data_IF_089361681478
#
_entry.id   IF_089361681478
#
_cell.length_a   1.000
_cell.length_b   1.000
_cell.length_c   1.000
_cell.angle_alpha   90.00
_cell.angle_beta   90.00
_cell.angle_gamma   90.00
#
_symmetry.space_group_name_H-M   'P 1'
#
loop_
_entity.id
_entity.type
_entity.pdbx_description
1 polymer ?
2 non-polymer ?
3 non-polymer ?
4 non-polymer ?
5 non-polymer ?
6 water ?
#
# COMPACT_ATOMS: atom_id res chain seq x y z
N UNK A 15 9.36 12.39 12.05
CA UNK A 15 9.65 12.83 10.69
C UNK A 15 8.71 14.02 10.38
N UNK A 16 9.19 14.88 9.52
CA UNK A 16 8.46 16.05 9.10
C UNK A 16 7.41 15.66 8.05
N UNK A 17 6.11 15.93 8.28
CA UNK A 17 5.13 15.61 7.22
C UNK A 17 5.47 16.25 5.88
N UNK A 18 6.25 17.35 5.86
CA UNK A 18 6.60 17.96 4.59
C UNK A 18 7.48 17.06 3.74
N UNK A 19 8.07 16.02 4.33
CA UNK A 19 8.91 15.08 3.60
C UNK A 19 8.15 13.85 3.12
N UNK A 20 6.84 13.79 3.32
CA UNK A 20 6.03 12.64 2.89
C UNK A 20 5.26 12.98 1.62
N UNK A 21 5.34 12.10 0.63
CA UNK A 21 4.54 12.20 -0.58
C UNK A 21 3.72 10.93 -0.73
N UNK A 22 2.41 11.07 -0.97
CA UNK A 22 1.56 9.93 -1.26
C UNK A 22 1.42 9.83 -2.76
N UNK A 23 1.85 8.73 -3.34
CA UNK A 23 1.73 8.48 -4.76
C UNK A 23 0.65 7.44 -4.98
N UNK A 24 -0.21 7.70 -5.96
CA UNK A 24 -1.25 6.75 -6.34
C UNK A 24 -1.37 6.69 -7.85
N UNK A 25 -2.21 5.77 -8.33
CA UNK A 25 -2.49 5.61 -9.75
C UNK A 25 -3.99 5.73 -9.93
N UNK A 26 -4.41 6.52 -10.91
CA UNK A 26 -5.80 6.58 -11.32
C UNK A 26 -5.84 6.94 -12.78
N UNK A 27 -6.41 6.10 -13.62
CA UNK A 27 -6.59 6.49 -15.00
C UNK A 27 -7.84 7.31 -15.23
N UNK A 28 -8.81 7.28 -14.30
CA UNK A 28 -10.00 8.11 -14.37
C UNK A 28 -10.33 8.58 -12.96
N UNK A 29 -11.08 9.68 -12.89
CA UNK A 29 -11.54 10.20 -11.60
C UNK A 29 -12.85 9.50 -11.22
N UNK A 30 -12.68 8.22 -10.86
CA UNK A 30 -13.80 7.39 -10.44
C UNK A 30 -14.31 7.81 -9.06
N UNK A 31 -15.50 7.32 -8.70
CA UNK A 31 -16.01 7.62 -7.37
C UNK A 31 -15.06 7.13 -6.29
N UNK A 32 -14.41 5.99 -6.53
CA UNK A 32 -13.44 5.49 -5.57
C UNK A 32 -12.24 6.41 -5.43
N UNK A 33 -11.70 6.87 -6.57
CA UNK A 33 -10.58 7.82 -6.49
C UNK A 33 -10.99 9.09 -5.76
N UNK A 34 -12.19 9.62 -6.04
CA UNK A 34 -12.61 10.84 -5.37
C UNK A 34 -12.79 10.62 -3.87
N UNK A 35 -13.30 9.45 -3.48
CA UNK A 35 -13.39 9.08 -2.07
C UNK A 35 -12.02 9.06 -1.42
N UNK A 36 -11.05 8.42 -2.09
CA UNK A 36 -9.67 8.44 -1.61
C UNK A 36 -9.16 9.87 -1.47
N UNK A 37 -9.31 10.65 -2.52
CA UNK A 37 -8.73 11.99 -2.57
C UNK A 37 -9.33 12.90 -1.50
N UNK A 38 -10.64 12.79 -1.27
CA UNK A 38 -11.25 13.60 -0.22
C UNK A 38 -10.67 13.26 1.14
N UNK A 39 -10.42 11.97 1.38
CA UNK A 39 -9.84 11.58 2.67
C UNK A 39 -8.41 12.09 2.79
N UNK A 40 -7.64 12.02 1.70
CA UNK A 40 -6.26 12.50 1.75
C UNK A 40 -6.21 14.00 2.01
N UNK A 41 -7.09 14.75 1.36
CA UNK A 41 -7.12 16.20 1.51
C UNK A 41 -7.57 16.60 2.89
N UNK A 42 -8.55 15.88 3.47
CA UNK A 42 -9.03 16.19 4.82
C UNK A 42 -7.89 16.11 5.83
N UNK A 43 -7.00 15.12 5.66
CA UNK A 43 -5.86 14.91 6.55
C UNK A 43 -4.60 15.66 6.10
N UNK A 44 -4.69 16.46 5.04
CA UNK A 44 -3.63 17.36 4.61
C UNK A 44 -2.43 16.60 4.03
N UNK A 45 -2.66 15.44 3.44
CA UNK A 45 -1.63 14.74 2.69
C UNK A 45 -1.38 15.47 1.37
N UNK A 46 -0.19 15.30 0.84
CA UNK A 46 0.12 15.73 -0.52
C UNK A 46 0.13 14.50 -1.42
N UNK A 47 -0.71 14.54 -2.47
CA UNK A 47 -0.90 13.40 -3.36
C UNK A 47 -0.29 13.72 -4.73
N UNK A 48 0.36 12.72 -5.30
CA UNK A 48 0.80 12.73 -6.70
C UNK A 48 0.06 11.58 -7.38
N UNK A 49 -0.73 11.90 -8.39
CA UNK A 49 -1.57 10.91 -9.07
C UNK A 49 -0.99 10.60 -10.45
N UNK A 50 -0.66 9.32 -10.67
CA UNK A 50 -0.12 8.88 -11.94
C UNK A 50 -1.22 8.32 -12.82
N UNK A 51 -1.19 8.68 -14.09
CA UNK A 51 -2.00 8.00 -15.09
C UNK A 51 -3.32 8.64 -15.48
N UNK A 52 -3.68 9.81 -14.94
CA UNK A 52 -5.00 10.36 -15.22
C UNK A 52 -5.19 10.68 -16.71
N UNK A 53 -6.25 10.11 -17.28
CA UNK A 53 -6.58 10.27 -18.67
C UNK A 53 -5.87 9.33 -19.60
N UNK A 54 -4.98 8.49 -19.10
CA UNK A 54 -4.29 7.49 -19.90
C UNK A 54 -5.12 6.22 -19.98
N UNK A 55 -4.82 5.39 -20.99
CA UNK A 55 -5.50 4.12 -21.15
C UNK A 55 -4.94 3.11 -20.15
N UNK A 56 -5.82 2.45 -19.41
CA UNK A 56 -5.37 1.37 -18.53
C UNK A 56 -4.97 0.17 -19.37
N UNK A 57 -3.76 -0.30 -19.11
CA UNK A 57 -3.21 -1.48 -19.77
C UNK A 57 -2.86 -2.57 -18.76
N UNK A 58 -3.35 -2.44 -17.53
CA UNK A 58 -2.96 -3.34 -16.46
C UNK A 58 -3.72 -4.64 -16.40
N UNK A 59 -4.57 -4.92 -17.37
CA UNK A 59 -5.37 -6.13 -17.40
C UNK A 59 -6.85 -5.84 -17.17
N UNK A 60 -7.70 -6.61 -17.83
CA UNK A 60 -9.16 -6.53 -17.70
C UNK A 60 -9.52 -6.55 -16.21
N UNK A 61 -10.43 -5.66 -15.80
CA UNK A 61 -10.68 -5.51 -14.37
C UNK A 61 -11.29 -6.76 -13.75
N UNK A 62 -11.84 -7.67 -14.55
CA UNK A 62 -12.32 -8.94 -14.01
C UNK A 62 -11.17 -9.77 -13.45
N UNK A 63 -9.98 -9.65 -14.02
CA UNK A 63 -8.85 -10.49 -13.64
C UNK A 63 -8.41 -10.24 -12.20
N UNK A 64 -7.90 -11.29 -11.58
CA UNK A 64 -7.43 -11.27 -10.21
C UNK A 64 -5.94 -11.04 -10.11
N UNK A 65 -5.28 -10.88 -11.26
CA UNK A 65 -3.87 -10.51 -11.33
C UNK A 65 -3.73 -9.39 -12.37
N UNK A 66 -2.65 -8.64 -12.25
CA UNK A 66 -2.33 -7.57 -13.18
C UNK A 66 -1.82 -6.35 -12.45
N UNK A 67 -1.88 -5.20 -13.11
CA UNK A 67 -1.43 -3.97 -12.50
C UNK A 67 0.02 -3.63 -12.69
N UNK A 68 0.74 -4.33 -13.56
CA UNK A 68 2.14 -4.02 -13.80
C UNK A 68 2.34 -2.59 -14.30
N UNK A 69 1.37 -2.07 -15.05
CA UNK A 69 1.45 -0.67 -15.48
C UNK A 69 1.67 0.26 -14.30
N UNK A 70 1.10 -0.05 -13.14
CA UNK A 70 1.31 0.80 -11.97
C UNK A 70 2.80 0.89 -11.64
N UNK A 71 3.50 -0.25 -11.70
CA UNK A 71 4.90 -0.27 -11.34
C UNK A 71 5.72 0.47 -12.39
N UNK A 72 5.35 0.33 -13.67
CA UNK A 72 6.08 1.04 -14.71
C UNK A 72 5.97 2.54 -14.52
N UNK A 73 4.78 3.02 -14.21
CA UNK A 73 4.59 4.46 -13.98
C UNK A 73 5.30 4.91 -12.70
N UNK A 74 5.25 4.09 -11.65
CA UNK A 74 5.95 4.43 -10.42
C UNK A 74 7.46 4.44 -10.64
N UNK A 75 7.99 3.48 -11.40
CA UNK A 75 9.41 3.46 -11.73
C UNK A 75 9.84 4.77 -12.35
N UNK A 76 9.09 5.26 -13.33
CA UNK A 76 9.41 6.51 -13.99
C UNK A 76 9.42 7.66 -12.99
N UNK A 77 8.37 7.77 -12.18
CA UNK A 77 8.28 8.85 -11.21
C UNK A 77 9.42 8.78 -10.20
N UNK A 78 9.80 7.58 -9.76
CA UNK A 78 10.80 7.46 -8.71
C UNK A 78 12.18 7.89 -9.17
N UNK A 79 12.43 7.98 -10.48
CA UNK A 79 13.70 8.48 -10.97
C UNK A 79 13.97 9.89 -10.48
N UNK A 80 12.91 10.65 -10.21
CA UNK A 80 13.07 12.01 -9.71
C UNK A 80 13.61 12.02 -8.28
N UNK A 81 13.38 10.95 -7.53
CA UNK A 81 13.64 10.92 -6.10
C UNK A 81 14.74 9.94 -5.72
N UNK A 82 15.47 9.42 -6.72
CA UNK A 82 16.41 8.34 -6.47
C UNK A 82 17.46 8.70 -5.43
N UNK A 83 17.76 10.00 -5.32
CA UNK A 83 18.83 10.51 -4.47
C UNK A 83 18.32 11.28 -3.26
N UNK A 84 17.01 11.28 -3.02
CA UNK A 84 16.40 12.09 -1.96
C UNK A 84 16.33 11.25 -0.69
N UNK A 85 17.42 11.27 0.08
CA UNK A 85 17.51 10.41 1.26
C UNK A 85 16.56 10.84 2.37
N UNK A 86 16.04 12.07 2.28
CA UNK A 86 15.15 12.69 3.24
C UNK A 86 13.69 12.34 3.05
N UNK A 87 13.32 11.80 1.89
CA UNK A 87 11.94 11.73 1.48
C UNK A 87 11.36 10.36 1.75
N UNK A 88 10.13 10.36 2.25
CA UNK A 88 9.33 9.17 2.49
C UNK A 88 8.17 9.18 1.51
N UNK A 89 7.93 8.04 0.87
CA UNK A 89 6.86 7.88 -0.11
C UNK A 89 5.94 6.79 0.35
N UNK A 90 4.64 7.06 0.35
CA UNK A 90 3.63 6.02 0.50
C UNK A 90 2.93 5.82 -0.83
N UNK A 91 2.95 4.59 -1.32
CA UNK A 91 2.21 4.24 -2.52
C UNK A 91 0.96 3.48 -2.13
N UNK A 92 -0.17 3.88 -2.68
CA UNK A 92 -1.43 3.19 -2.46
C UNK A 92 -2.23 3.12 -3.73
N UNK A 93 -2.97 2.02 -3.91
CA UNK A 93 -4.11 1.98 -4.81
C UNK A 93 -5.05 3.16 -4.47
N UNK A 94 -5.85 3.61 -5.45
CA UNK A 94 -6.79 4.67 -5.12
C UNK A 94 -8.27 4.33 -5.27
N UNK A 95 -8.64 3.35 -6.08
CA UNK A 95 -10.06 3.14 -6.29
C UNK A 95 -10.72 2.48 -5.11
N UNK A 96 -9.95 1.81 -4.25
CA UNK A 96 -10.52 1.01 -3.17
C UNK A 96 -9.73 1.21 -1.89
N UNK A 97 -9.27 2.44 -1.65
CA UNK A 97 -8.50 2.80 -0.47
C UNK A 97 -9.02 4.11 0.10
N UNK A 98 -9.06 4.22 1.42
CA UNK A 98 -9.26 5.49 2.08
C UNK A 98 -8.19 5.65 3.15
N UNK A 99 -7.89 6.91 3.47
CA UNK A 99 -6.99 7.27 4.55
C UNK A 99 -7.80 7.69 5.76
N UNK A 100 -7.38 7.25 6.95
CA UNK A 100 -8.16 7.44 8.15
C UNK A 100 -7.41 8.09 9.30
N UNK A 101 -6.16 8.49 9.11
CA UNK A 101 -5.44 9.22 10.13
C UNK A 101 -4.45 10.17 9.49
N UNK A 102 -3.83 10.98 10.34
CA UNK A 102 -3.00 12.09 9.92
C UNK A 102 -1.62 11.65 9.44
N UNK A 103 -0.95 12.48 8.64
CA UNK A 103 0.45 12.25 8.30
C UNK A 103 1.36 12.09 9.51
N UNK A 104 1.10 12.85 10.58
CA UNK A 104 1.92 12.72 11.78
C UNK A 104 1.76 11.33 12.40
N UNK A 105 0.51 10.86 12.52
CA UNK A 105 0.26 9.50 13.02
C UNK A 105 0.93 8.46 12.12
N UNK A 106 0.83 8.63 10.80
CA UNK A 106 1.41 7.67 9.87
C UNK A 106 2.91 7.58 10.01
N UNK A 107 3.58 8.74 10.07
CA UNK A 107 5.04 8.76 10.13
C UNK A 107 5.56 8.25 11.47
N UNK A 108 4.82 8.52 12.55
CA UNK A 108 5.19 7.95 13.85
C UNK A 108 5.17 6.43 13.79
N UNK A 109 4.10 5.86 13.24
CA UNK A 109 4.03 4.41 13.09
C UNK A 109 5.08 3.88 12.13
N UNK A 110 5.42 4.64 11.10
CA UNK A 110 6.47 4.18 10.20
C UNK A 110 7.83 4.14 10.88
N UNK A 111 8.17 5.16 11.65
CA UNK A 111 9.42 5.15 12.42
C UNK A 111 9.43 3.98 13.40
N UNK A 112 8.28 3.71 14.02
CA UNK A 112 8.20 2.60 14.98
C UNK A 112 8.38 1.24 14.32
N UNK A 113 8.10 1.13 13.03
CA UNK A 113 8.21 -0.17 12.37
C UNK A 113 9.66 -0.61 12.21
N UNK A 114 10.60 0.33 12.24
CA UNK A 114 12.01 0.06 12.00
C UNK A 114 12.36 -0.37 10.59
N UNK A 115 11.45 -0.20 9.65
CA UNK A 115 11.59 -0.63 8.28
C UNK A 115 12.06 0.52 7.41
N UNK A 116 12.73 0.20 6.31
CA UNK A 116 12.97 1.18 5.26
C UNK A 116 11.98 1.06 4.11
N UNK A 117 11.23 -0.05 4.06
CA UNK A 117 10.14 -0.21 3.11
C UNK A 117 9.20 -1.26 3.67
N UNK A 118 8.05 -0.79 4.12
CA UNK A 118 7.03 -1.57 4.81
C UNK A 118 5.84 -1.78 3.88
N UNK A 119 5.59 -3.05 3.54
CA UNK A 119 4.42 -3.43 2.75
C UNK A 119 3.24 -3.81 3.61
N UNK A 120 2.04 -3.55 3.09
CA UNK A 120 0.85 -4.11 3.73
C UNK A 120 0.91 -5.63 3.67
N UNK A 121 0.15 -6.26 4.57
CA UNK A 121 0.17 -7.71 4.77
C UNK A 121 -1.25 -8.25 4.63
N UNK A 122 -1.36 -9.51 4.23
CA UNK A 122 -2.67 -10.12 4.08
C UNK A 122 -2.65 -11.60 4.39
N UNK A 123 -3.86 -12.19 4.42
CA UNK A 123 -4.09 -13.57 4.85
C UNK A 123 -3.80 -14.60 3.77
N UNK A 124 -3.79 -14.19 2.51
CA UNK A 124 -3.72 -15.07 1.37
C UNK A 124 -2.41 -14.86 0.64
N UNK A 125 -1.79 -15.96 0.24
CA UNK A 125 -0.57 -15.90 -0.56
C UNK A 125 -0.97 -15.86 -2.03
N UNK A 126 -0.81 -14.70 -2.65
CA UNK A 126 -1.39 -14.46 -3.96
C UNK A 126 -0.38 -13.62 -4.76
N UNK A 127 -0.18 -13.92 -6.05
CA UNK A 127 -0.95 -14.88 -6.86
C UNK A 127 -0.38 -16.28 -6.95
N UNK A 128 0.79 -16.50 -6.38
CA UNK A 128 1.46 -17.79 -6.45
C UNK A 128 1.38 -18.46 -5.08
N UNK A 129 0.36 -19.29 -4.90
CA UNK A 129 0.18 -20.01 -3.65
C UNK A 129 1.40 -20.84 -3.28
N UNK A 130 2.16 -21.32 -4.27
CA UNK A 130 3.32 -22.15 -3.99
C UNK A 130 4.48 -21.42 -3.36
N UNK A 131 4.46 -20.09 -3.36
CA UNK A 131 5.49 -19.34 -2.67
C UNK A 131 5.26 -19.24 -1.17
N UNK A 132 4.10 -19.70 -0.67
CA UNK A 132 3.78 -19.46 0.73
C UNK A 132 4.86 -20.01 1.65
N UNK A 133 5.39 -21.20 1.33
CA UNK A 133 6.41 -21.83 2.18
C UNK A 133 7.67 -21.00 2.30
N UNK A 134 7.93 -20.07 1.37
CA UNK A 134 9.14 -19.27 1.46
C UNK A 134 9.00 -18.10 2.41
N UNK A 135 7.78 -17.75 2.79
CA UNK A 135 7.60 -16.69 3.75
C UNK A 135 7.97 -17.19 5.16
N UNK A 136 8.60 -16.32 5.95
CA UNK A 136 8.70 -16.62 7.40
C UNK A 136 7.33 -16.90 7.98
N UNK A 137 7.27 -17.87 8.88
CA UNK A 137 6.11 -18.11 9.73
C UNK A 137 6.07 -17.05 10.84
N UNK A 138 4.90 -16.43 11.04
CA UNK A 138 4.83 -15.32 11.98
C UNK A 138 3.68 -15.43 12.98
N UNK A 139 3.32 -16.64 13.34
CA UNK A 139 2.34 -16.79 14.40
C UNK A 139 0.97 -16.33 13.93
N UNK A 140 0.35 -15.45 14.72
CA UNK A 140 -1.00 -14.98 14.41
C UNK A 140 -1.03 -13.74 13.53
N UNK A 141 0.11 -13.15 13.20
CA UNK A 141 0.11 -12.02 12.29
C UNK A 141 -0.25 -12.44 10.87
N UNK A 142 -0.54 -11.44 10.05
CA UNK A 142 -0.76 -11.66 8.63
C UNK A 142 0.58 -11.94 7.96
N UNK A 143 0.63 -13.03 7.20
CA UNK A 143 1.92 -13.58 6.79
C UNK A 143 2.43 -13.05 5.46
N UNK A 144 1.55 -12.61 4.57
CA UNK A 144 1.88 -12.47 3.17
C UNK A 144 1.81 -11.02 2.70
N UNK A 145 2.57 -10.74 1.65
CA UNK A 145 2.68 -9.39 1.11
C UNK A 145 1.47 -9.01 0.25
N UNK A 146 1.02 -7.77 0.41
CA UNK A 146 0.01 -7.17 -0.48
C UNK A 146 0.53 -5.83 -0.98
N UNK A 147 0.49 -5.62 -2.30
CA UNK A 147 1.11 -4.45 -2.88
C UNK A 147 0.15 -3.27 -3.06
N UNK A 148 -1.06 -3.35 -2.51
CA UNK A 148 -1.98 -2.21 -2.57
C UNK A 148 -1.59 -1.04 -1.69
N UNK A 149 -0.67 -1.25 -0.75
CA UNK A 149 -0.10 -0.14 0.02
C UNK A 149 1.28 -0.49 0.53
N UNK A 150 2.20 0.45 0.42
CA UNK A 150 3.51 0.34 1.07
C UNK A 150 4.06 1.74 1.32
N UNK A 151 4.97 1.83 2.28
CA UNK A 151 5.56 3.11 2.66
C UNK A 151 7.05 2.86 2.92
N UNK A 152 7.89 3.72 2.37
CA UNK A 152 9.31 3.60 2.65
C UNK A 152 10.08 4.81 2.22
N UNK A 153 11.39 4.73 2.42
CA UNK A 153 12.27 5.77 1.96
C UNK A 153 12.30 5.79 0.45
N UNK A 154 12.32 7.00 -0.11
CA UNK A 154 12.30 7.12 -1.57
C UNK A 154 13.48 6.38 -2.18
N UNK A 155 14.65 6.48 -1.57
CA UNK A 155 15.83 5.79 -2.12
C UNK A 155 15.63 4.28 -2.16
N UNK A 156 15.02 3.72 -1.11
CA UNK A 156 14.79 2.27 -1.07
C UNK A 156 13.75 1.85 -2.09
N UNK A 157 12.67 2.62 -2.22
CA UNK A 157 11.63 2.30 -3.19
C UNK A 157 12.21 2.32 -4.60
N UNK A 158 13.06 3.31 -4.90
CA UNK A 158 13.69 3.36 -6.21
C UNK A 158 14.51 2.11 -6.48
N UNK A 159 15.23 1.62 -5.48
CA UNK A 159 16.06 0.44 -5.66
C UNK A 159 15.23 -0.82 -5.90
N UNK A 160 13.95 -0.80 -5.55
CA UNK A 160 13.03 -1.88 -5.83
C UNK A 160 12.39 -1.69 -7.21
N UNK A 161 11.72 -0.54 -7.41
CA UNK A 161 10.93 -0.42 -8.64
C UNK A 161 11.79 -0.29 -9.89
N UNK A 162 13.05 0.13 -9.78
CA UNK A 162 13.89 0.20 -10.97
C UNK A 162 14.14 -1.19 -11.58
N UNK A 163 13.86 -2.25 -10.83
CA UNK A 163 14.00 -3.63 -11.32
C UNK A 163 12.83 -4.07 -12.18
N UNK A 164 11.78 -3.25 -12.28
CA UNK A 164 10.64 -3.60 -13.11
C UNK A 164 11.04 -3.61 -14.58
N UNK A 165 10.75 -4.73 -15.26
CA UNK A 165 11.02 -4.86 -16.68
C UNK A 165 10.01 -5.78 -17.36
N UNK A 166 8.76 -5.79 -16.87
CA UNK A 166 7.75 -6.76 -17.26
C UNK A 166 6.60 -6.07 -18.00
N UNK A 167 5.59 -6.86 -18.36
CA UNK A 167 4.47 -6.38 -19.16
C UNK A 167 3.48 -5.59 -18.31
N UNK A 168 2.77 -4.66 -18.97
CA UNK A 168 1.80 -3.85 -18.24
C UNK A 168 0.71 -4.69 -17.56
N UNK A 169 0.32 -5.83 -18.14
CA UNK A 169 -0.71 -6.67 -17.52
C UNK A 169 -0.14 -7.86 -16.73
N UNK A 170 1.17 -7.89 -16.52
CA UNK A 170 1.76 -8.75 -15.51
C UNK A 170 1.34 -8.27 -14.12
N UNK A 171 1.58 -9.13 -13.12
CA UNK A 171 1.12 -8.83 -11.77
C UNK A 171 2.11 -8.02 -10.95
N UNK A 172 1.64 -6.91 -10.36
CA UNK A 172 2.49 -6.12 -9.49
C UNK A 172 2.81 -6.86 -8.20
N UNK A 173 1.83 -7.56 -7.64
CA UNK A 173 2.03 -8.21 -6.34
C UNK A 173 3.09 -9.31 -6.44
N UNK A 174 3.09 -10.04 -7.55
CA UNK A 174 4.07 -11.12 -7.71
C UNK A 174 5.48 -10.56 -7.78
N UNK A 175 5.63 -9.44 -8.50
CA UNK A 175 6.93 -8.77 -8.61
C UNK A 175 7.47 -8.40 -7.24
N UNK A 176 6.67 -7.71 -6.43
CA UNK A 176 7.15 -7.31 -5.10
C UNK A 176 7.36 -8.52 -4.20
N UNK A 177 6.50 -9.52 -4.33
CA UNK A 177 6.64 -10.75 -3.53
C UNK A 177 8.00 -11.40 -3.76
N UNK A 178 8.38 -11.55 -5.03
CA UNK A 178 9.62 -12.27 -5.31
C UNK A 178 10.83 -11.51 -4.77
N UNK A 179 10.79 -10.18 -4.79
CA UNK A 179 11.86 -9.39 -4.20
C UNK A 179 11.86 -9.54 -2.67
N UNK A 180 10.69 -9.44 -2.06
CA UNK A 180 10.59 -9.57 -0.61
C UNK A 180 11.09 -10.93 -0.14
N UNK A 181 10.82 -11.97 -0.92
CA UNK A 181 11.20 -13.33 -0.54
C UNK A 181 12.68 -13.63 -0.73
N UNK A 182 13.44 -12.73 -1.34
CA UNK A 182 14.88 -12.93 -1.45
C UNK A 182 15.52 -12.53 -0.12
N UNK A 183 16.01 -13.48 0.68
CA UNK A 183 16.45 -13.12 2.04
C UNK A 183 17.58 -12.10 2.04
N UNK A 184 18.51 -12.20 1.10
CA UNK A 184 19.62 -11.26 1.10
C UNK A 184 19.15 -9.85 0.83
N UNK A 185 18.22 -9.70 -0.12
CA UNK A 185 17.70 -8.38 -0.44
C UNK A 185 16.86 -7.84 0.71
N UNK A 186 16.02 -8.69 1.30
CA UNK A 186 15.16 -8.24 2.39
C UNK A 186 16.00 -7.71 3.55
N UNK A 187 17.10 -8.39 3.86
CA UNK A 187 18.02 -7.93 4.91
C UNK A 187 18.75 -6.66 4.50
N UNK A 188 19.30 -6.62 3.29
CA UNK A 188 20.10 -5.48 2.88
C UNK A 188 19.29 -4.18 2.87
N UNK A 189 18.08 -4.24 2.35
CA UNK A 189 17.24 -3.04 2.16
C UNK A 189 16.28 -2.80 3.31
N UNK A 190 16.21 -3.69 4.29
CA UNK A 190 15.33 -3.55 5.45
C UNK A 190 13.86 -3.51 5.03
N UNK A 191 13.46 -4.50 4.26
CA UNK A 191 12.05 -4.66 3.88
C UNK A 191 11.29 -5.39 4.98
N UNK A 192 10.04 -4.98 5.18
CA UNK A 192 9.20 -5.61 6.19
C UNK A 192 7.75 -5.63 5.76
N UNK A 193 6.95 -6.43 6.48
CA UNK A 193 5.51 -6.49 6.32
C UNK A 193 4.82 -5.99 7.59
N UNK A 194 3.66 -5.33 7.40
CA UNK A 194 2.87 -4.81 8.51
C UNK A 194 1.93 -5.91 9.02
N UNK A 195 2.55 -6.88 9.74
CA UNK A 195 1.89 -8.12 10.11
C UNK A 195 0.63 -7.90 10.95
N UNK A 196 0.59 -6.85 11.79
CA UNK A 196 -0.55 -6.65 12.69
C UNK A 196 -1.45 -5.48 12.27
N UNK A 197 -1.34 -5.03 11.02
CA UNK A 197 -2.25 -4.03 10.47
C UNK A 197 -2.22 -2.75 11.30
N UNK A 198 -1.00 -2.30 11.65
CA UNK A 198 -0.85 -1.07 12.42
C UNK A 198 -0.99 0.16 11.53
N UNK A 199 -0.58 0.04 10.28
CA UNK A 199 -0.73 1.10 9.30
C UNK A 199 -1.72 0.71 8.23
N UNK A 200 -1.55 -0.48 7.63
CA UNK A 200 -2.36 -0.90 6.50
C UNK A 200 -3.34 -1.97 6.94
N UNK A 201 -4.62 -1.78 6.59
CA UNK A 201 -5.67 -2.76 6.84
C UNK A 201 -6.23 -3.25 5.50
N UNK A 202 -5.85 -4.46 5.11
CA UNK A 202 -6.49 -5.14 3.98
C UNK A 202 -7.74 -5.84 4.48
N UNK A 203 -8.90 -5.50 3.91
CA UNK A 203 -10.13 -6.05 4.45
C UNK A 203 -10.41 -7.47 3.96
N UNK A 204 -9.94 -7.86 2.77
CA UNK A 204 -10.22 -9.20 2.25
C UNK A 204 -9.52 -10.23 3.15
N UNK A 205 -10.29 -11.11 3.76
CA UNK A 205 -9.74 -12.09 4.67
C UNK A 205 -9.69 -11.65 6.11
N UNK A 206 -10.20 -10.46 6.42
CA UNK A 206 -10.10 -9.93 7.77
C UNK A 206 -11.37 -9.21 8.23
N UNK A 207 -12.50 -9.39 7.53
CA UNK A 207 -13.70 -8.70 7.97
C UNK A 207 -14.11 -9.11 9.39
N UNK A 208 -13.82 -10.34 9.80
CA UNK A 208 -14.10 -10.79 11.15
C UNK A 208 -13.24 -10.07 12.19
N UNK A 209 -12.21 -9.35 11.76
CA UNK A 209 -11.28 -8.71 12.67
C UNK A 209 -11.56 -7.22 12.93
N UNK A 210 -12.44 -6.58 12.18
CA UNK A 210 -12.53 -5.13 12.25
C UNK A 210 -13.91 -4.70 12.73
N UNK A 211 -13.95 -3.54 13.38
CA UNK A 211 -15.19 -2.89 13.79
C UNK A 211 -15.07 -1.42 13.45
N UNK A 212 -16.21 -0.76 13.39
CA UNK A 212 -16.22 0.69 13.23
C UNK A 212 -15.93 1.36 14.56
N UNK A 213 -15.27 2.51 14.50
CA UNK A 213 -14.94 3.29 15.68
C UNK A 213 -15.13 4.76 15.36
N UNK A 214 -15.81 5.48 16.24
CA UNK A 214 -15.94 6.92 16.07
C UNK A 214 -14.65 7.59 16.53
N UNK A 215 -14.12 8.46 15.67
CA UNK A 215 -12.92 9.22 15.95
C UNK A 215 -13.22 10.64 15.52
N UNK A 216 -13.46 11.54 16.48
CA UNK A 216 -13.73 12.94 16.19
C UNK A 216 -14.81 13.10 15.11
N UNK A 217 -15.95 12.47 15.34
CA UNK A 217 -17.08 12.55 14.41
C UNK A 217 -16.70 12.12 12.99
N UNK A 218 -15.69 11.27 12.89
CA UNK A 218 -15.45 10.48 11.70
C UNK A 218 -15.54 9.02 12.09
N UNK A 219 -15.88 8.18 11.11
CA UNK A 219 -15.92 6.73 11.29
C UNK A 219 -14.65 6.15 10.71
N UNK A 220 -13.89 5.41 11.55
CA UNK A 220 -12.73 4.70 11.04
C UNK A 220 -12.77 3.25 11.51
N UNK A 221 -11.69 2.49 11.26
CA UNK A 221 -11.64 1.07 11.56
C UNK A 221 -10.77 0.84 12.78
N UNK A 222 -11.25 -0.02 13.67
CA UNK A 222 -10.38 -0.62 14.68
C UNK A 222 -10.22 -2.10 14.36
N UNK A 223 -9.00 -2.56 14.36
CA UNK A 223 -8.75 -4.00 14.24
C UNK A 223 -8.73 -4.56 15.65
N UNK A 224 -9.75 -5.34 15.98
CA UNK A 224 -9.88 -5.90 17.32
C UNK A 224 -9.05 -7.16 17.51
N UNK A 225 -8.61 -7.80 16.44
CA UNK A 225 -7.74 -8.96 16.61
C UNK A 225 -6.36 -8.55 17.12
N UNK A 226 -5.82 -7.45 16.59
CA UNK A 226 -4.51 -6.95 16.98
C UNK A 226 -4.58 -5.70 17.84
N UNK A 227 -5.77 -5.11 18.01
CA UNK A 227 -5.96 -3.87 18.78
C UNK A 227 -5.18 -2.71 18.14
N UNK A 228 -5.46 -2.46 16.87
CA UNK A 228 -4.78 -1.40 16.13
C UNK A 228 -5.80 -0.47 15.50
N UNK A 229 -5.33 0.72 15.10
CA UNK A 229 -6.13 1.74 14.44
C UNK A 229 -5.41 2.05 13.13
N UNK A 230 -5.67 1.29 12.08
CA UNK A 230 -4.91 1.51 10.83
C UNK A 230 -5.19 2.86 10.18
N UNK A 231 -4.20 3.32 9.43
CA UNK A 231 -4.26 4.59 8.71
C UNK A 231 -4.86 4.40 7.33
N UNK A 232 -4.50 3.31 6.68
CA UNK A 232 -4.85 3.04 5.29
C UNK A 232 -5.81 1.87 5.30
N UNK A 233 -7.00 2.03 4.74
CA UNK A 233 -7.95 0.91 4.64
C UNK A 233 -8.15 0.55 3.17
N UNK A 234 -7.86 -0.71 2.84
CA UNK A 234 -7.91 -1.22 1.47
C UNK A 234 -9.06 -2.21 1.39
N UNK A 235 -10.11 -1.81 0.69
CA UNK A 235 -11.27 -2.66 0.50
C UNK A 235 -11.06 -3.50 -0.74
N UNK A 236 -10.11 -4.43 -0.67
CA UNK A 236 -9.69 -5.22 -1.81
C UNK A 236 -10.59 -6.44 -2.00
N UNK A 237 -10.47 -7.06 -3.17
CA UNK A 237 -11.34 -8.16 -3.51
C UNK A 237 -12.77 -7.67 -3.43
N UNK A 238 -13.64 -8.47 -2.78
CA UNK A 238 -15.07 -8.14 -2.77
C UNK A 238 -15.53 -7.24 -1.63
N UNK A 239 -14.61 -6.62 -0.89
CA UNK A 239 -14.94 -5.80 0.27
C UNK A 239 -15.06 -4.30 -0.06
N UNK A 240 -15.01 -3.93 -1.34
CA UNK A 240 -14.91 -2.53 -1.73
C UNK A 240 -16.05 -1.68 -1.15
N UNK A 241 -17.26 -2.23 -1.07
CA UNK A 241 -18.40 -1.43 -0.60
C UNK A 241 -18.32 -1.13 0.89
N UNK A 242 -17.52 -1.90 1.65
CA UNK A 242 -17.34 -1.57 3.07
C UNK A 242 -16.75 -0.18 3.27
N UNK A 243 -15.99 0.32 2.29
CA UNK A 243 -15.40 1.65 2.44
C UNK A 243 -16.45 2.74 2.51
N UNK A 244 -17.67 2.47 2.06
CA UNK A 244 -18.66 3.53 2.15
C UNK A 244 -19.15 3.78 3.56
N UNK A 245 -18.72 3.02 4.57
CA UNK A 245 -19.08 3.33 5.94
C UNK A 245 -18.08 4.27 6.62
N UNK A 246 -16.97 4.58 5.96
CA UNK A 246 -15.82 5.22 6.60
C UNK A 246 -15.70 6.68 6.17
N UNK A 247 -15.38 7.55 7.13
CA UNK A 247 -15.27 8.97 6.86
C UNK A 247 -16.27 9.85 7.60
X LIG B 1 -6.82 -2.25 -4.68
X LIG C 1 -6.83 -2.25 -4.69
X LIG D 1 -3.53 -7.60 -7.05
X LIG E 1 -6.54 1.32 -11.66
X LIG E 1 -6.68 2.40 -12.51
X LIG E 1 -7.49 2.20 -13.59
X LIG E 1 -8.16 1.03 -13.92
X LIG E 1 -7.96 -0.05 -13.00
X LIG E 1 -7.18 0.11 -11.93
X LIG E 1 -6.14 3.47 -12.30
X LIG E 1 -8.88 1.01 -14.93
X LIG E 1 -5.67 1.50 -10.50
X LIG E 1 -6.43 1.99 -9.25
X LIG E 1 -5.50 2.70 -8.45
X LIG E 1 -6.77 0.67 -8.57
X LIG E 1 -5.46 -0.09 -8.78
X LIG E 1 -5.10 0.24 -10.14
X LIG E 1 -7.06 0.89 -7.20
X LIG E 1 -5.47 -1.58 -8.67
X LIG E 1 -6.76 -2.07 -9.01
X LIG E 1 -7.54 -2.95 -7.98
X LIG E 1 -7.70 -2.10 -6.78
X LIG E 1 -8.76 -3.59 -8.63
X LIG E 1 -6.48 -4.14 -7.71
X LIG E 1 -6.19 -5.23 -6.58
X LIG E 1 -6.45 -4.48 -5.27
X LIG E 1 -7.28 -6.24 -6.81
X LIG E 1 -4.76 -5.86 -6.74
X LIG E 1 -7.60 2.87 -14.12
X LIG E 1 -8.37 -0.87 -13.15
X LIG E 1 -7.06 -0.59 -11.34
X LIG E 1 -4.97 2.12 -10.71
X LIG E 1 -7.22 2.50 -9.48
X LIG E 1 -5.61 3.54 -8.54
X LIG E 1 -7.49 0.18 -9.00
X LIG E 1 -4.82 0.27 -8.14
X LIG E 1 -7.87 0.64 -7.06
X LIG E 1 -4.81 -1.96 -9.29
X LIG E 1 -5.25 -1.85 -7.77
X LIG F 1 20.17 -11.69 -5.39
X LIG F 1 20.03 -11.19 -6.85
X LIG F 1 21.69 -11.56 -5.11
X LIG F 1 19.58 -10.56 -4.54
X LIG F 1 19.33 -13.04 -5.14
X LIG F 1 19.36 -12.18 -7.60
X LIG F 1 22.07 -11.73 -3.76
X LIG F 1 19.72 -10.92 -3.19
X LIG F 1 21.02 -11.00 -7.27
X LIG F 1 19.46 -10.25 -6.87
X LIG F 1 22.02 -10.57 -5.44
X LIG F 1 22.22 -12.30 -5.70
X LIG F 1 18.53 -10.40 -4.79
X LIG F 1 20.11 -9.62 -4.74
X LIG F 1 18.57 -13.29 -5.76
X LIG F 1 18.83 -13.17 -4.27
X LIG F 1 19.80 -13.94 -5.14
X LIG F 1 19.25 -11.87 -8.52
X LIG F 1 23.04 -11.72 -3.68
X LIG F 1 19.17 -10.34 -2.63
#
# INVERSE_FOLDING_TARGET
MGSSHHHHHHASDPVNPEKLLVITVATAETEGYLRFLRSAEFFNYTVRTLGLGEEWRGGDVARTVGGGQKVRWLKKEMEKYADREDMIIMFVDSYDVILAGSPTELLKKFVQSGSRLLFSAESFCWPEWGLAEQYPEVGTGKRFLNSGGFIGFATTIHQIVRQWKYKDDDDDQLFYTRLYLDPGLREKLSLNLDHKSRIFQNLNGALDEVVLKFDRNRVRIRNVAYDTLPIVVHGNGPTKLQLNYLG
MN MN
MG MG
MG MG
UDP N1 C2 N3 C4 C5 C6 O2 O4 C1' C2' O2' C3' C4' O4' O3' C5' O5' PA O1A O2A O3A PB O1B O2B O3B HN3 H5 H6 H1' H2' HO2' H3' H4' HO3' H5'1 H5'2
TRS C C1 C2 C3 N O1 O2 O3 H11 H12 H21 H22 H31 H32 HN1 HN2 HN3 HO1 HO2 HO3
#
